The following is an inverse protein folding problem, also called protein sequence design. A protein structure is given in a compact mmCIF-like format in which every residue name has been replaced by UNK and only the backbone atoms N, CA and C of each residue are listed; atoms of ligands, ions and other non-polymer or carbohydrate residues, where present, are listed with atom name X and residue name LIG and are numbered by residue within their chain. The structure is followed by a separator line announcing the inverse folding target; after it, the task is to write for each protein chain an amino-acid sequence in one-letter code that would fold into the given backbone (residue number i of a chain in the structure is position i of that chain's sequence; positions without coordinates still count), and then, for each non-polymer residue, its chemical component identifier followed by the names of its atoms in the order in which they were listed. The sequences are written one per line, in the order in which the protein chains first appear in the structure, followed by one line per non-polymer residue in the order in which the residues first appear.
data_IF_250770032246
#
_entry.id   IF_250770032246
#
_cell.length_a   1.000
_cell.length_b   1.000
_cell.length_c   1.000
_cell.angle_alpha   90.00
_cell.angle_beta   90.00
_cell.angle_gamma   90.00
#
_symmetry.space_group_name_H-M   'P 1'
#
loop_
_entity.id
_entity.type
_entity.pdbx_description
1 polymer ?
#
# COMPACT_ATOMS: atom_id res chain seq x y z
N UNK A 1 -10.26 -2.30 9.25
CA UNK A 1 -9.92 -2.01 8.64
C UNK A 1 -8.98 -2.42 7.85
N UNK A 2 -8.49 -3.07 5.93
CA UNK A 2 -7.59 -3.58 5.82
C UNK A 2 -6.54 -2.52 5.08
N UNK A 3 -5.40 -2.85 5.61
CA UNK A 3 -4.33 -2.13 4.68
C UNK A 3 -3.72 -3.15 3.65
N UNK A 4 -2.77 -3.14 2.39
CA UNK A 4 -2.27 -3.63 1.53
C UNK A 4 -1.10 -2.75 1.17
N UNK A 5 0.38 -4.18 1.75
CA UNK A 5 1.59 -3.64 1.24
C UNK A 5 2.03 -4.10 0.13
N UNK A 6 2.44 -3.34 -0.98
CA UNK A 6 3.05 -3.61 -1.94
C UNK A 6 4.32 -2.81 -2.61
N UNK A 7 4.64 -3.32 -3.80
CA UNK A 7 5.83 -2.56 -4.08
C UNK A 7 5.18 -1.03 -4.29
N UNK A 8 5.93 -0.09 -5.09
CA UNK A 8 5.65 1.46 -5.22
C UNK A 8 5.65 1.29 -6.96
N UNK A 9 6.56 0.46 -7.23
CA UNK A 9 6.36 -0.15 -8.72
C UNK A 9 5.00 -0.33 -8.91
N UNK A 10 4.88 -1.29 -8.66
CA UNK A 10 3.43 -2.04 -8.35
C UNK A 10 2.12 -0.95 -8.33
N UNK A 11 1.97 -0.51 -7.23
CA UNK A 11 1.02 0.61 -7.17
C UNK A 11 0.96 1.64 -8.14
N UNK A 12 2.05 2.35 -8.88
CA UNK A 12 2.07 2.85 -9.76
C UNK A 12 1.57 2.13 -10.80
N UNK A 13 1.74 1.29 -11.65
CA UNK A 13 1.38 0.30 -12.85
C UNK A 13 0.25 0.29 -12.54
N UNK A 14 -0.55 -0.15 -11.42
CA UNK A 14 -1.70 -0.58 -11.24
C UNK A 14 -2.52 1.12 -11.33
N UNK A 15 -2.26 2.02 -10.90
CA UNK A 15 -2.67 4.03 -10.81
C UNK A 15 -3.33 3.84 -9.42
N UNK A 16 -2.84 3.27 -8.87
CA UNK A 16 -3.66 2.99 -7.09
C UNK A 16 -2.56 4.21 -6.59
N UNK A 17 -1.57 4.32 -6.88
CA UNK A 17 -0.90 5.65 -6.39
C UNK A 17 -0.35 6.65 -7.65
N UNK A 18 0.01 8.00 -7.58
CA UNK A 18 0.30 8.92 -8.51
C UNK A 18 1.57 9.90 -7.74
N UNK A 19 2.56 9.76 -8.72
CA UNK A 19 4.26 9.99 -8.38
C UNK A 19 4.32 11.21 -7.60
N UNK A 20 3.18 12.27 -7.03
CA UNK A 20 3.56 13.25 -6.69
C UNK A 20 2.27 13.06 -5.17
N UNK A 21 1.87 11.71 -4.39
CA UNK A 21 1.27 11.95 -3.75
C UNK A 21 1.86 11.32 -2.42
N UNK A 22 1.77 11.68 -1.42
CA UNK A 22 2.34 11.61 0.00
C UNK A 22 1.48 10.61 0.33
N UNK A 23 1.92 9.25 -0.33
CA UNK A 23 1.63 7.77 0.23
C UNK A 23 2.50 7.65 1.57
N UNK A 24 2.65 6.76 2.43
CA UNK A 24 3.32 6.65 3.52
C UNK A 24 4.02 4.90 2.99
N UNK A 25 5.28 5.80 2.26
CA UNK A 25 6.38 4.90 1.72
C UNK A 25 7.93 4.96 2.47
N UNK A 26 8.74 3.99 2.16
CA UNK A 26 9.79 3.17 2.87
C UNK A 26 11.04 3.81 1.42
N UNK A 27 10.28 4.74 0.45
CA UNK A 27 11.43 3.87 -0.72
C UNK A 27 11.32 3.03 -1.92
N UNK A 28 10.87 1.69 -1.24
CA UNK A 28 10.76 0.66 -2.15
C UNK A 28 9.29 -0.13 -2.05
N UNK A 29 8.20 0.35 -0.65
CA UNK A 29 7.33 -0.48 -0.65
C UNK A 29 6.34 0.63 -0.24
N UNK A 30 5.00 0.43 -0.20
CA UNK A 30 4.03 1.62 0.14
C UNK A 30 2.78 0.65 0.97
N UNK A 31 2.06 1.55 1.49
CA UNK A 31 0.92 0.73 2.10
C UNK A 31 -0.14 1.48 2.28
N UNK A 32 -1.25 0.84 1.33
CA UNK A 32 -2.35 1.64 0.81
C UNK A 32 -3.43 1.15 1.62
N UNK A 33 -4.52 1.62 1.75
CA UNK A 33 -5.89 0.83 2.11
C UNK A 33 -6.34 0.09 0.80
N UNK A 34 -7.18 -1.17 1.58
CA UNK A 34 -7.99 -2.34 0.70
C UNK A 34 -8.74 -1.37 -0.22
N UNK A 35 -9.86 -0.63 0.40
CA UNK A 35 -10.82 0.26 -0.38
C UNK A 35 -10.22 0.89 -1.76
N UNK A 36 -9.05 1.48 -1.92
CA UNK A 36 -8.36 1.69 -3.18
C UNK A 36 -8.04 0.77 -4.22
N UNK A 37 -7.74 0.02 -3.76
CA UNK A 37 -7.68 -1.52 -4.28
C UNK A 37 -9.14 -1.99 -5.13
N UNK A 38 -10.29 -1.80 -4.23
CA UNK A 38 -11.15 -1.97 -4.64
C UNK A 38 -12.27 -0.56 -5.74
N UNK A 39 -11.88 0.23 -5.58
CA UNK A 39 -12.27 1.65 -6.12
C UNK A 39 -11.23 1.77 -7.61
N UNK A 40 -10.39 0.94 -7.55
CA UNK A 40 -9.64 1.05 -9.04
C UNK A 40 -9.64 -0.15 -9.93
N UNK A 41 -10.75 -1.27 -8.91
CA UNK A 41 -11.10 -2.56 -9.70
C UNK A 41 -9.84 -3.30 -9.71
N UNK A 42 -9.50 -3.20 -8.76
CA UNK A 42 -7.83 -3.89 -8.86
C UNK A 42 -7.93 -5.88 -7.63
N UNK A 43 -8.11 -6.66 -8.32
CA UNK A 43 -7.97 -7.99 -7.19
C UNK A 43 -6.82 -8.09 -6.21
N UNK A 44 -6.75 -8.21 -4.91
CA UNK A 44 -5.94 -8.57 -3.89
C UNK A 44 -4.68 -9.69 -4.83
N UNK A 45 -3.55 -9.32 -5.47
CA UNK A 45 -3.03 -10.60 -5.63
C UNK A 45 -2.21 -11.29 -4.84
N UNK A 46 -1.18 -12.61 -5.01
CA UNK A 46 -0.43 -12.93 -3.83
C UNK A 46 0.96 -11.98 -3.52
N UNK A 47 0.54 -11.19 -4.38
CA UNK A 47 2.05 -10.22 -4.37
C UNK A 47 1.43 -9.09 -3.54
N UNK A 48 0.71 -8.93 -3.25
CA UNK A 48 -0.29 -8.03 -2.03
C UNK A 48 -0.30 -8.45 -0.58
N UNK A 49 0.46 -7.84 -0.08
CA UNK A 49 0.34 -8.66 1.83
C UNK A 49 -1.10 -7.65 2.55
N UNK A 50 -1.93 -8.59 2.41
CA UNK A 50 -3.11 -8.10 3.77
C UNK A 50 -2.59 -7.47 5.22
N UNK A 51 -2.67 -6.57 5.51
CA UNK A 51 -2.41 -6.06 6.76
C UNK A 51 -3.84 -5.77 7.72
N UNK A 52 -3.93 -5.78 8.78
CA UNK A 52 -4.52 -5.33 9.71
C UNK A 52 -3.94 -3.90 10.06
N UNK A 53 -5.01 -3.02 10.54
CA UNK A 53 -4.27 -1.53 11.03
C UNK A 53 -3.52 -1.68 12.02
N UNK A 54 -3.66 -2.46 12.89
CA UNK A 54 -2.13 -2.91 14.05
C UNK A 54 -0.51 -3.22 13.01
N UNK A 55 -1.43 -3.99 12.59
CA UNK A 55 0.30 -4.31 11.49
C UNK A 55 1.04 -3.53 10.61
N UNK A 56 -0.29 -2.59 9.91
CA UNK A 56 0.23 -1.20 8.95
C UNK A 56 1.05 -0.28 10.15
N UNK A 57 0.50 -0.07 10.86
CA UNK A 57 1.07 0.93 12.43
C UNK A 57 2.23 0.76 12.71
N UNK A 58 2.61 -0.79 12.86
CA UNK A 58 4.05 -1.02 13.07
C UNK A 58 4.79 -1.31 12.05
N UNK A 59 4.42 -1.65 10.63
CA UNK A 59 5.55 -1.09 9.84
C UNK A 59 5.52 -0.06 9.05
N UNK A 60 4.76 0.79 9.57
CA UNK A 60 4.94 2.10 9.67
C UNK A 60 6.14 2.84 10.40
N UNK A 61 5.55 2.79 11.83
CA UNK A 61 6.64 2.85 12.54
C UNK A 61 7.94 2.43 12.37
N UNK A 62 8.20 1.39 11.69
CA UNK A 62 9.37 0.96 11.91
C UNK A 62 10.06 1.71 10.52
N UNK A 63 9.23 2.76 9.48
CA UNK A 63 9.83 3.05 8.36
C UNK A 63 10.03 3.89 8.90
N UNK A 64 10.17 4.27 9.99
CA UNK A 64 10.60 5.94 10.65
C UNK A 64 10.57 7.47 9.27
N UNK A 65 8.86 7.33 8.58
CA UNK A 65 9.20 8.58 7.87
C UNK A 65 8.53 9.70 8.79
#
# INVERSE_FOLDING_TARGET
MIYVKLSIDKAKELGLIEDNHPYPTNGEEVILKKDLLTLANVSVTEEMTELTTAQALKILDTWQI
#
